data_IF_986887616970
#
_entry.id   IF_986887616970
#
_cell.length_a   1.000
_cell.length_b   1.000
_cell.length_c   1.000
_cell.angle_alpha   90.00
_cell.angle_beta   90.00
_cell.angle_gamma   90.00
#
_symmetry.space_group_name_H-M   'P 1'
#
loop_
_entity.id
_entity.type
_entity.pdbx_description
1 polymer ?
#
# COMPACT_ATOMS: atom_id res chain seq x y z
N UNK A 1 11.29 22.02 -24.34
CA UNK A 1 11.49 21.90 -22.76
C UNK A 1 10.44 20.85 -22.25
N UNK A 2 10.64 19.13 -22.21
CA UNK A 2 9.27 18.49 -21.76
C UNK A 2 9.41 18.53 -20.57
N UNK A 3 8.40 18.77 -20.05
CA UNK A 3 8.72 18.39 -18.51
C UNK A 3 8.01 16.57 -18.69
N UNK A 4 8.94 16.60 -18.18
CA UNK A 4 8.31 15.04 -17.63
C UNK A 4 7.88 14.77 -16.15
N UNK A 5 6.47 14.58 -16.38
CA UNK A 5 5.87 13.99 -15.29
C UNK A 5 6.09 13.39 -14.07
N UNK A 6 6.87 13.40 -13.11
CA UNK A 6 7.20 12.27 -11.96
C UNK A 6 6.31 12.10 -11.52
N UNK A 7 5.89 10.30 -12.34
CA UNK A 7 4.28 10.21 -11.13
C UNK A 7 4.72 8.99 -10.09
N UNK A 8 4.50 9.33 -8.93
CA UNK A 8 4.40 8.56 -7.87
C UNK A 8 2.95 8.24 -7.44
N UNK A 9 3.07 6.89 -7.43
CA UNK A 9 1.86 6.15 -6.58
C UNK A 9 1.74 6.06 -4.86
N UNK A 10 0.72 6.53 -4.88
CA UNK A 10 0.81 6.85 -3.23
C UNK A 10 -0.39 5.28 -2.94
N UNK A 11 0.32 4.65 -1.34
CA UNK A 11 0.25 3.60 -0.83
C UNK A 11 0.06 3.60 0.60
N UNK A 12 -1.23 3.04 1.24
CA UNK A 12 -1.29 3.28 2.44
C UNK A 12 -1.44 1.64 3.35
N UNK A 13 -1.33 0.95 3.99
CA UNK A 13 -1.19 -0.46 4.61
C UNK A 13 -1.83 -0.06 5.71
N UNK A 14 -2.73 -0.98 5.83
CA UNK A 14 -4.42 -0.90 6.32
C UNK A 14 -4.03 -2.42 7.43
N UNK A 15 -4.64 -1.66 8.55
CA UNK A 15 -4.87 -3.18 9.58
C UNK A 15 -6.13 -3.74 9.96
N UNK A 16 -7.26 -3.45 9.06
CA UNK A 16 -8.38 -4.21 9.14
C UNK A 16 -9.25 -4.36 8.53
N UNK A 17 -10.36 -5.10 7.78
CA UNK A 17 -11.17 -4.87 7.10
C UNK A 17 -12.25 -3.65 7.14
N UNK A 18 -12.29 -3.63 8.66
CA UNK A 18 -12.89 -2.28 8.84
C UNK A 18 -12.73 -1.33 8.67
N UNK A 19 -11.04 -0.98 8.68
CA UNK A 19 -11.00 0.57 8.17
C UNK A 19 -10.95 0.34 6.45
N UNK A 20 -10.54 -0.87 5.69
CA UNK A 20 -11.12 -0.71 4.51
C UNK A 20 -12.47 -0.18 3.77
N UNK A 21 -13.40 -1.00 4.61
CA UNK A 21 -14.69 -1.06 4.55
C UNK A 21 -15.42 1.14 5.25
N UNK A 22 -14.37 1.63 5.69
CA UNK A 22 -14.91 2.73 6.25
C UNK A 22 -14.17 3.66 5.17
N UNK A 23 -13.06 3.38 4.48
CA UNK A 23 -12.30 3.92 3.65
C UNK A 23 -13.27 4.11 2.26
N UNK A 24 -13.79 2.87 2.13
CA UNK A 24 -14.79 2.97 0.74
C UNK A 24 -16.27 3.42 0.70
N UNK A 25 -16.67 3.68 2.33
CA UNK A 25 -17.94 3.88 2.81
C UNK A 25 -17.80 5.52 2.32
N UNK A 26 -16.91 6.37 3.41
CA UNK A 26 -16.47 7.45 3.91
C UNK A 26 -15.61 8.44 3.47
N UNK A 27 -14.66 7.80 2.76
CA UNK A 27 -13.45 8.65 1.98
C UNK A 27 -13.91 8.76 0.33
N UNK A 28 -13.82 10.01 0.31
CA UNK A 28 -14.50 10.74 -0.78
C UNK A 28 -12.81 10.36 -2.09
N UNK A 29 -13.60 9.90 -3.41
CA UNK A 29 -12.32 9.35 -4.43
C UNK A 29 -11.83 8.21 -3.93
N UNK A 30 -12.57 7.23 -2.80
CA UNK A 30 -11.74 5.73 -2.54
C UNK A 30 -12.27 4.82 -3.38
N UNK A 31 -12.25 3.94 -3.93
CA UNK A 31 -13.07 2.74 -3.75
C UNK A 31 -11.87 1.65 -3.84
N UNK A 32 -12.83 1.02 -2.51
CA UNK A 32 -12.02 -0.33 -2.21
C UNK A 32 -13.37 -1.73 -2.84
N UNK A 33 -11.86 -2.42 -3.74
CA UNK A 33 -12.72 -3.92 -4.46
C UNK A 33 -13.52 -4.74 -2.68
N UNK A 34 -14.66 -5.61 -3.60
CA UNK A 34 -14.96 -6.02 -2.36
C UNK A 34 -14.44 -7.12 -1.55
N UNK A 35 -13.26 -8.23 -2.58
CA UNK A 35 -12.77 -9.02 -2.62
C UNK A 35 -11.81 -8.64 -1.74
N UNK A 36 -10.95 -7.79 -1.54
CA UNK A 36 -10.10 -7.25 -0.52
C UNK A 36 -10.24 -6.84 1.17
N UNK A 37 -11.65 -6.23 0.88
CA UNK A 37 -12.29 -6.76 2.31
C UNK A 37 -12.30 -7.78 2.84
N UNK A 38 -12.60 -8.85 1.82
CA UNK A 38 -13.44 -10.13 2.25
C UNK A 38 -12.00 -10.66 2.54
N UNK A 39 -10.65 -10.70 2.04
CA UNK A 39 -9.41 -11.08 1.97
C UNK A 39 -9.15 -10.54 3.43
N UNK A 40 -9.26 -9.56 3.96
CA UNK A 40 -8.62 -9.07 4.93
C UNK A 40 -9.44 -9.23 6.13
N UNK A 41 -10.77 -9.80 5.68
CA UNK A 41 -12.27 -10.23 6.89
C UNK A 41 -11.63 -11.78 7.53
N UNK A 42 -10.94 -12.83 6.51
CA UNK A 42 -10.88 -13.97 6.34
C UNK A 42 -9.02 -14.11 7.16
N UNK A 43 -8.54 -12.65 7.18
CA UNK A 43 -7.33 -13.18 7.46
C UNK A 43 -7.20 -13.95 9.05
N UNK A 44 -6.41 -14.71 8.93
CA UNK A 44 -5.65 -14.73 10.69
C UNK A 44 -5.56 -13.71 11.81
N UNK A 45 -4.59 -13.08 11.08
CA UNK A 45 -3.65 -11.63 11.62
C UNK A 45 -4.09 -10.61 10.51
N UNK A 46 -4.85 -9.93 10.28
CA UNK A 46 -5.28 -8.86 9.48
C UNK A 46 -4.03 -7.88 9.60
N UNK A 47 -3.50 -7.31 10.08
CA UNK A 47 -2.41 -7.11 10.22
C UNK A 47 -1.07 -7.52 9.68
N UNK A 48 -1.12 -9.08 9.50
CA UNK A 48 -0.26 -9.32 8.33
C UNK A 48 -0.40 -9.43 7.41
N UNK A 49 -1.76 -9.44 6.70
CA UNK A 49 -2.59 -9.55 5.94
C UNK A 49 -2.07 -8.11 4.64
N UNK A 50 -2.43 -7.41 6.00
CA UNK A 50 -2.22 -5.82 5.45
C UNK A 50 -0.90 -5.30 5.03
N UNK A 51 -0.02 -5.75 5.42
CA UNK A 51 1.45 -5.90 5.35
C UNK A 51 1.65 -6.19 3.89
N UNK A 52 0.68 -8.11 4.01
CA UNK A 52 1.34 -8.41 2.67
C UNK A 52 0.66 -7.75 1.60
N UNK A 53 -0.64 -7.74 1.51
CA UNK A 53 -1.22 -6.53 0.47
C UNK A 53 -0.70 -5.74 0.12
N UNK A 54 0.21 -4.39 0.96
CA UNK A 54 1.11 -3.22 0.76
C UNK A 54 2.35 -4.07 -0.40
N UNK A 55 2.91 -4.80 0.33
CA UNK A 55 3.82 -5.58 -0.30
C UNK A 55 3.46 -5.70 -1.90
N UNK A 56 2.69 -6.84 -1.72
CA UNK A 56 1.70 -7.30 -3.31
C UNK A 56 2.21 -6.13 -4.65
N UNK A 57 1.07 -4.94 -3.81
CA UNK A 57 0.92 -3.57 -4.53
C UNK A 57 1.64 -2.81 -4.88
N UNK A 58 3.00 -3.00 -4.04
CA UNK A 58 4.26 -2.18 -4.05
C UNK A 58 5.48 -3.02 -5.19
N UNK A 59 5.32 -4.25 -5.54
CA UNK A 59 5.89 -5.40 -6.51
C UNK A 59 4.90 -4.76 -7.85
N UNK A 60 3.77 -4.72 -7.77
CA UNK A 60 3.08 -4.23 -9.03
C UNK A 60 3.17 -3.37 -9.21
N UNK A 61 3.97 -1.48 -8.87
CA UNK A 61 3.58 -0.56 -8.78
C UNK A 61 5.16 -0.75 -9.48
N UNK A 62 6.29 -1.32 -8.67
CA UNK A 62 7.83 -1.47 -9.76
C UNK A 62 7.91 -2.29 -10.91
N UNK A 63 6.45 -2.74 -11.53
CA UNK A 63 6.64 -3.05 -12.90
C UNK A 63 5.69 -2.41 -13.71
N UNK A 64 5.22 -1.18 -13.21
CA UNK A 64 4.63 -0.10 -13.99
C UNK A 64 5.50 1.23 -14.84
N UNK A 65 5.42 0.99 -15.98
CA UNK A 65 6.22 1.81 -17.21
C UNK A 65 5.17 2.91 -16.48
N UNK A 66 6.04 4.60 -16.33
CA UNK A 66 5.64 5.64 -15.79
C UNK A 66 6.14 5.98 -14.85
N UNK A 67 6.04 4.85 -14.11
CA UNK A 67 5.86 5.36 -12.60
C UNK A 67 7.19 5.34 -12.09
N UNK A 68 7.68 6.35 -11.66
CA UNK A 68 9.17 7.10 -10.67
C UNK A 68 9.36 6.27 -9.48
N UNK A 69 8.07 6.06 -8.56
CA UNK A 69 8.41 5.19 -7.60
C UNK A 69 6.94 5.34 -6.34
N UNK A 70 7.20 5.25 -5.11
CA UNK A 70 5.90 5.17 -4.51
C UNK A 70 6.06 5.96 -3.27
N UNK A 71 5.00 6.67 -2.87
CA UNK A 71 4.59 7.44 -1.31
C UNK A 71 4.43 6.56 -0.22
N UNK A 72 4.62 5.52 0.42
CA UNK A 72 4.36 5.36 1.62
C UNK A 72 3.71 6.20 2.74
N UNK A 73 2.60 5.87 2.89
CA UNK A 73 1.59 6.62 3.95
C UNK A 73 1.29 5.92 5.08
N UNK A 74 1.95 5.17 6.09
CA UNK A 74 1.60 4.41 7.20
C UNK A 74 0.41 5.11 8.43
N UNK A 75 -0.79 6.02 8.29
CA UNK A 75 -0.49 6.68 8.92
C UNK A 75 -1.61 6.10 9.75
N UNK A 76 -1.29 6.36 10.86
CA UNK A 76 -1.24 5.66 12.68
C UNK A 76 -0.29 4.77 12.53
N UNK A 77 0.39 4.29 11.62
CA UNK A 77 1.04 3.15 11.79
C UNK A 77 2.35 3.14 11.68
N UNK A 78 3.14 3.90 11.65
CA UNK A 78 4.32 4.86 11.33
C UNK A 78 5.63 3.29 11.48
N UNK A 79 5.32 2.94 12.77
CA UNK A 79 6.72 1.54 13.02
C UNK A 79 6.36 0.42 11.80
N UNK A 80 5.14 0.30 11.24
CA UNK A 80 5.28 -0.77 9.93
C UNK A 80 6.17 -0.40 8.95
N UNK A 81 6.65 0.92 8.82
CA UNK A 81 7.52 1.49 7.60
C UNK A 81 8.44 0.45 7.32
N UNK A 82 9.45 -0.33 8.04
CA UNK A 82 10.37 -0.52 8.06
C UNK A 82 10.55 -1.87 7.77
N UNK A 83 9.42 -2.66 8.10
CA UNK A 83 8.83 -4.33 8.13
C UNK A 83 8.43 -4.20 6.33
N UNK A 84 7.59 -3.24 5.79
CA UNK A 84 7.01 -2.93 4.45
C UNK A 84 8.46 -2.78 3.47
N UNK A 85 9.36 -2.09 4.05
CA UNK A 85 10.49 -1.83 3.09
C UNK A 85 11.66 -3.14 2.94
N UNK A 86 11.60 -3.50 3.97
CA UNK A 86 12.44 -4.93 4.34
C UNK A 86 11.72 -6.22 3.26
N UNK A 87 10.48 -6.25 3.43
CA UNK A 87 9.98 -7.28 2.79
C UNK A 87 9.48 -6.47 1.51
N UNK A 88 9.80 -5.89 1.07
CA UNK A 88 9.48 -5.44 -0.42
C UNK A 88 10.80 -5.25 -1.46
N UNK A 89 12.26 -5.76 -0.73
CA UNK A 89 13.15 -5.62 -0.88
C UNK A 89 13.98 -4.18 -1.38
N UNK A 90 13.22 -3.24 -0.57
CA UNK A 90 13.50 -2.08 -0.66
C UNK A 90 14.36 -1.37 0.34
N UNK A 91 15.04 -2.50 1.14
CA UNK A 91 16.52 -2.21 1.73
C UNK A 91 17.26 -2.74 1.68
N UNK A 92 18.90 -2.79 2.18
CA UNK A 92 19.34 -1.72 1.88
C UNK A 92 19.34 -0.47 1.12
N UNK A 93 18.97 0.83 1.40
CA UNK A 93 19.08 1.69 0.32
C UNK A 93 20.66 1.80 -0.33
N UNK A 94 20.55 2.09 -1.52
CA UNK A 94 21.63 2.10 -2.62
C UNK A 94 22.30 3.09 -1.55
N UNK A 95 23.70 3.25 -1.61
CA UNK A 95 25.26 4.00 -1.69
C UNK A 95 24.84 5.45 -2.46
#
# INVERSE_FOLDING_TARGET
>A
MHYVDILRVGITPVKSHKALQYMNKFVAGITVPEELIKRMEGAEDSKEEGVKICVEQIEEIKSMEGVSGLHLMPIGWESITETILDKAGLLPRPE
#
